data_IF_005869636375
#
_entry.id   IF_005869636375
#
_cell.length_a   1.000
_cell.length_b   1.000
_cell.length_c   1.000
_cell.angle_alpha   90.00
_cell.angle_beta   90.00
_cell.angle_gamma   90.00
#
_symmetry.space_group_name_H-M   'P 1'
#
loop_
_entity.id
_entity.type
_entity.pdbx_description
1 polymer ?
#
# COMPACT_ATOMS: atom_id res chain seq x y z
N UNK A 1 49.89 -78.03 -22.07
CA UNK A 1 48.46 -77.40 -22.03
C UNK A 1 48.12 -76.04 -20.88
N UNK A 2 48.36 -74.85 -21.37
CA UNK A 2 48.63 -73.94 -20.55
C UNK A 2 47.44 -72.70 -20.69
N UNK A 3 46.64 -72.77 -19.64
CA UNK A 3 45.67 -71.88 -19.42
C UNK A 3 45.52 -70.51 -19.38
N UNK A 4 45.51 -69.65 -20.16
CA UNK A 4 45.41 -68.26 -20.29
C UNK A 4 44.34 -67.98 -18.89
N UNK A 5 44.53 -67.52 -17.85
CA UNK A 5 43.56 -66.21 -17.06
C UNK A 5 43.41 -65.11 -18.17
N UNK A 6 42.10 -64.60 -18.39
CA UNK A 6 42.01 -63.16 -18.26
C UNK A 6 41.37 -62.75 -17.39
N UNK A 7 41.94 -61.39 -17.02
CA UNK A 7 41.69 -60.13 -15.69
C UNK A 7 40.80 -59.41 -16.44
N UNK A 8 39.83 -59.94 -15.70
CA UNK A 8 38.62 -58.58 -16.22
C UNK A 8 39.33 -57.11 -14.57
N UNK A 9 39.01 -55.83 -15.23
CA UNK A 9 39.61 -54.83 -15.01
C UNK A 9 38.12 -54.43 -14.82
N UNK A 10 37.31 -53.92 -13.76
CA UNK A 10 36.62 -53.16 -13.05
C UNK A 10 36.65 -51.81 -13.06
N UNK A 11 36.56 -51.18 -14.39
CA UNK A 11 36.70 -49.46 -13.87
C UNK A 11 35.22 -49.42 -13.15
N UNK A 12 35.56 -48.87 -11.49
CA UNK A 12 34.40 -48.14 -11.46
C UNK A 12 34.21 -46.94 -11.53
N UNK A 13 33.25 -46.30 -12.18
CA UNK A 13 32.53 -45.24 -12.23
C UNK A 13 32.26 -44.37 -10.78
N UNK A 14 32.45 -43.57 -10.22
CA UNK A 14 32.64 -42.66 -9.02
C UNK A 14 31.35 -42.13 -9.58
N UNK A 15 30.08 -41.50 -9.68
CA UNK A 15 29.38 -40.24 -9.83
C UNK A 15 29.27 -39.88 -8.79
N UNK A 16 30.04 -38.23 -8.48
CA UNK A 16 29.74 -37.63 -7.86
C UNK A 16 28.49 -36.71 -8.09
N UNK A 17 27.78 -37.08 -7.28
CA UNK A 17 26.12 -36.19 -6.85
C UNK A 17 26.54 -35.39 -5.85
N UNK A 18 27.28 -34.26 -7.31
CA UNK A 18 27.01 -32.35 -5.75
C UNK A 18 25.50 -32.77 -5.85
N UNK A 19 24.86 -32.51 -4.96
CA UNK A 19 23.86 -32.56 -3.83
C UNK A 19 24.17 -31.05 -3.94
N UNK A 20 23.05 -30.31 -4.89
CA UNK A 20 23.42 -28.71 -4.25
C UNK A 20 22.68 -28.45 -2.80
N UNK A 21 23.02 -28.24 -1.37
CA UNK A 21 22.01 -28.17 -0.99
C UNK A 21 21.49 -26.92 -0.86
N UNK A 22 20.31 -26.88 -1.28
CA UNK A 22 19.58 -25.47 -1.19
C UNK A 22 19.56 -25.27 0.29
N UNK A 23 20.41 -24.55 0.82
CA UNK A 23 20.51 -24.31 2.04
C UNK A 23 19.15 -23.56 1.69
N UNK A 24 17.90 -24.32 2.58
CA UNK A 24 16.40 -22.88 2.97
C UNK A 24 16.79 -21.85 3.86
N UNK A 25 16.93 -20.78 3.33
CA UNK A 25 17.30 -19.35 3.54
C UNK A 25 16.10 -19.27 4.88
N UNK A 26 16.87 -18.98 6.20
CA UNK A 26 16.03 -19.39 7.43
C UNK A 26 15.39 -18.09 7.19
N UNK A 27 14.03 -18.43 7.29
CA UNK A 27 12.77 -17.70 7.60
C UNK A 27 13.05 -16.24 8.11
N UNK A 28 12.58 -15.16 7.97
CA UNK A 28 13.19 -14.28 8.74
C UNK A 28 11.87 -13.81 10.00
N UNK A 29 12.08 -12.86 10.69
CA UNK A 29 11.38 -12.85 12.09
C UNK A 29 10.08 -12.22 11.91
N UNK A 30 9.60 -11.60 10.86
CA UNK A 30 8.21 -11.14 10.37
C UNK A 30 8.07 -11.87 9.00
N UNK A 31 8.50 -12.93 8.40
CA UNK A 31 8.34 -14.03 7.31
C UNK A 31 6.57 -14.12 6.97
N UNK A 32 6.04 -13.51 6.06
CA UNK A 32 6.71 -13.47 4.77
C UNK A 32 6.95 -11.88 4.48
N UNK A 33 6.88 -11.40 5.26
CA UNK A 33 7.38 -9.72 5.22
C UNK A 33 8.62 -9.36 4.77
N UNK A 34 8.78 -9.04 3.33
CA UNK A 34 10.45 -8.97 3.40
C UNK A 34 11.28 -7.85 4.25
N UNK A 35 12.40 -7.19 4.22
CA UNK A 35 12.83 -5.99 4.49
C UNK A 35 12.50 -5.03 3.77
N UNK A 36 13.06 -3.54 3.85
CA UNK A 36 12.89 -2.62 3.03
C UNK A 36 13.99 -2.83 2.19
N UNK A 37 15.47 -3.24 2.76
CA UNK A 37 16.05 -3.21 1.43
C UNK A 37 15.77 -4.28 0.34
N UNK A 38 15.03 -5.57 0.63
CA UNK A 38 14.32 -6.34 -0.38
C UNK A 38 13.35 -5.66 -0.90
N UNK A 39 12.96 -5.20 -0.13
CA UNK A 39 11.92 -4.40 -0.87
C UNK A 39 12.51 -3.07 -2.39
N UNK A 40 13.25 -2.26 -1.86
CA UNK A 40 13.92 -1.79 -2.81
C UNK A 40 15.03 -1.92 -3.70
N UNK A 41 15.08 -3.25 -3.35
CA UNK A 41 15.80 -4.68 -4.23
C UNK A 41 14.64 -4.78 -5.57
N UNK A 42 13.60 -5.33 -5.20
CA UNK A 42 12.64 -5.58 -5.91
C UNK A 42 12.53 -4.33 -6.41
N UNK A 43 12.06 -3.36 -5.90
CA UNK A 43 11.05 -1.94 -6.90
C UNK A 43 11.95 -1.25 -7.65
N UNK A 44 13.68 -1.79 -7.66
CA UNK A 44 14.77 -1.37 -8.80
C UNK A 44 14.92 -1.79 -9.54
N UNK A 45 14.44 -3.52 -9.35
CA UNK A 45 14.21 -4.29 -10.33
C UNK A 45 13.26 -3.98 -12.35
N UNK A 46 12.23 -3.90 -11.66
CA UNK A 46 10.76 -3.37 -11.99
C UNK A 46 11.33 -2.22 -13.86
N UNK A 47 11.75 -1.58 -13.78
CA UNK A 47 12.33 -1.16 -14.97
C UNK A 47 13.01 -1.44 -16.23
N UNK A 48 13.68 -2.83 -15.26
CA UNK A 48 14.37 -3.22 -16.05
C UNK A 48 13.81 -4.92 -16.85
N UNK A 49 12.74 -5.42 -15.89
CA UNK A 49 11.52 -6.46 -16.18
C UNK A 49 10.68 -6.22 -17.04
N UNK A 50 10.50 -4.60 -16.62
CA UNK A 50 8.98 -4.40 -18.05
C UNK A 50 9.96 -2.71 -18.24
N UNK A 51 10.51 -3.25 -19.28
CA UNK A 51 11.05 -1.61 -20.35
C UNK A 51 9.91 -1.14 -21.08
N UNK A 52 9.51 0.37 -20.63
CA UNK A 52 8.93 1.18 -21.47
C UNK A 52 7.28 1.24 -21.24
N UNK A 53 7.26 0.55 -19.91
CA UNK A 53 5.94 -0.36 -19.05
C UNK A 53 6.15 0.91 -17.48
N UNK A 54 7.10 0.82 -17.09
CA UNK A 54 7.47 1.01 -15.70
C UNK A 54 8.49 2.28 -15.36
N UNK A 55 8.18 2.74 -14.76
CA UNK A 55 9.35 3.95 -14.14
C UNK A 55 9.43 4.00 -12.83
N UNK A 56 10.65 3.96 -12.50
CA UNK A 56 11.15 4.56 -11.14
C UNK A 56 11.13 5.59 -10.50
N UNK A 57 10.93 6.39 -9.44
CA UNK A 57 11.27 7.64 -9.13
C UNK A 57 11.16 8.26 -7.67
N UNK A 58 12.27 8.91 -7.28
CA UNK A 58 12.06 9.50 -6.09
C UNK A 58 11.27 10.79 -5.81
N UNK A 59 10.03 10.60 -5.24
CA UNK A 59 9.84 11.65 -4.95
C UNK A 59 9.77 12.37 -3.53
N UNK A 60 10.47 11.90 -2.86
CA UNK A 60 11.25 12.73 -1.58
C UNK A 60 12.09 11.89 -0.61
N UNK A 61 12.08 12.34 0.30
CA UNK A 61 12.98 11.67 1.36
C UNK A 61 12.47 11.59 2.63
N UNK A 62 12.27 10.81 3.69
CA UNK A 62 11.89 11.17 4.60
C UNK A 62 12.21 11.60 6.05
N UNK A 63 12.06 11.98 7.34
CA UNK A 63 12.90 12.10 8.07
C UNK A 63 14.50 12.08 8.38
N UNK A 64 14.63 10.90 8.20
CA UNK A 64 15.94 9.56 8.32
C UNK A 64 16.90 9.96 6.77
N UNK A 65 16.29 10.32 5.92
CA UNK A 65 16.40 10.44 4.91
C UNK A 65 16.33 9.49 3.86
N UNK A 66 15.58 8.45 3.98
CA UNK A 66 15.43 7.42 3.00
C UNK A 66 14.59 7.48 1.82
N UNK A 67 14.60 7.70 0.55
CA UNK A 67 13.96 7.66 -0.08
C UNK A 67 12.76 7.05 -0.56
N UNK A 68 11.84 8.44 -0.78
CA UNK A 68 9.95 7.91 -0.88
C UNK A 68 10.13 7.59 -2.44
N UNK A 69 9.83 6.20 -2.87
CA UNK A 69 9.88 5.33 -4.09
C UNK A 69 8.38 5.58 -4.82
N UNK A 70 8.24 6.29 -6.14
CA UNK A 70 7.11 5.67 -6.61
C UNK A 70 7.35 4.82 -7.78
N UNK A 71 6.60 4.37 -8.33
CA UNK A 71 6.84 3.13 -9.28
C UNK A 71 5.46 3.42 -10.36
N UNK A 72 6.00 4.67 -11.51
CA UNK A 72 4.53 4.90 -12.72
C UNK A 72 4.44 3.52 -13.60
N UNK A 73 3.39 3.13 -13.83
CA UNK A 73 3.12 2.08 -14.80
C UNK A 73 2.23 3.06 -15.65
N UNK A 74 2.57 3.05 -17.04
CA UNK A 74 2.07 3.33 -18.05
C UNK A 74 2.61 3.21 -19.70
N UNK A 75 1.94 3.49 -20.76
CA UNK A 75 2.69 2.70 -21.86
C UNK A 75 2.67 4.52 -22.54
N UNK A 76 1.90 5.53 -22.25
CA UNK A 76 2.03 6.83 -22.89
C UNK A 76 2.54 7.26 -22.04
N UNK A 77 3.58 8.35 -22.17
CA UNK A 77 4.16 9.45 -20.87
C UNK A 77 4.09 10.39 -21.65
N UNK A 78 2.74 11.07 -21.98
CA UNK A 78 2.12 12.62 -22.41
C UNK A 78 1.92 12.99 -20.90
N UNK A 79 2.62 14.11 -20.67
CA UNK A 79 2.13 15.20 -19.31
C UNK A 79 0.91 15.34 -18.85
N UNK A 80 0.16 15.32 -19.58
CA UNK A 80 -1.53 15.32 -19.18
C UNK A 80 -2.41 14.17 -19.18
N UNK A 81 -1.53 12.78 -18.88
CA UNK A 81 -2.10 11.80 -18.69
C UNK A 81 -3.30 11.62 -17.49
N UNK A 82 -3.97 11.40 -17.70
CA UNK A 82 -4.96 11.12 -16.12
C UNK A 82 -4.25 10.24 -15.31
N UNK A 83 -4.24 10.26 -14.04
CA UNK A 83 -3.24 9.27 -13.20
C UNK A 83 -3.99 8.88 -11.88
N UNK A 84 -3.76 7.60 -11.83
CA UNK A 84 -4.40 7.08 -10.29
C UNK A 84 -3.35 6.43 -9.07
N UNK A 85 -3.32 6.94 -8.14
CA UNK A 85 -2.54 6.55 -6.65
C UNK A 85 -3.08 5.57 -6.15
N UNK A 86 -1.79 4.83 -5.68
CA UNK A 86 -1.93 3.68 -4.82
C UNK A 86 -1.03 3.69 -4.04
N UNK A 87 -1.12 4.52 -2.50
CA UNK A 87 0.02 4.01 -1.65
C UNK A 87 -0.77 3.24 -0.32
N UNK A 88 0.54 2.58 -0.31
CA UNK A 88 0.68 1.51 1.49
C UNK A 88 1.88 1.92 2.13
N UNK A 89 1.41 1.40 3.90
CA UNK A 89 2.63 2.05 4.20
C UNK A 89 2.79 3.21 4.81
N UNK A 90 1.83 3.87 4.92
CA UNK A 90 2.15 5.50 5.87
C UNK A 90 1.39 5.05 7.22
N UNK A 91 1.07 4.08 7.91
CA UNK A 91 1.41 3.41 9.44
C UNK A 91 2.41 2.57 9.20
N UNK A 92 3.76 2.51 9.85
CA UNK A 92 4.68 1.75 9.60
C UNK A 92 4.64 0.32 10.04
N UNK A 93 3.65 0.13 10.70
CA UNK A 93 3.30 -1.79 11.41
C UNK A 93 2.15 -1.95 10.45
N UNK A 94 1.54 -1.92 9.30
CA UNK A 94 0.96 -2.03 8.22
C UNK A 94 0.97 -2.56 6.99
N UNK A 95 2.10 -3.99 7.58
CA UNK A 95 2.97 -4.38 6.46
C UNK A 95 2.25 -4.91 5.42
N UNK A 96 0.62 -5.54 5.56
CA UNK A 96 0.11 -5.95 4.72
C UNK A 96 -0.21 -5.17 3.51
N UNK A 97 -0.29 -3.82 4.27
CA UNK A 97 -1.13 -3.05 2.93
C UNK A 97 0.32 -2.72 1.93
N UNK A 98 1.37 -2.69 1.96
CA UNK A 98 2.75 -2.59 1.50
C UNK A 98 2.30 -3.65 0.54
N UNK A 99 2.17 -5.38 1.03
CA UNK A 99 2.44 -6.70 0.09
C UNK A 99 1.39 -6.14 -0.99
N UNK A 100 -0.13 -6.10 -0.77
CA UNK A 100 -1.03 -5.47 -1.59
C UNK A 100 -0.35 -4.42 -2.71
N UNK A 101 0.21 -3.69 -1.86
CA UNK A 101 0.64 -2.51 -3.42
C UNK A 101 1.74 -2.90 -4.29
N UNK A 102 2.56 -3.79 -3.05
CA UNK A 102 3.59 -4.76 -4.25
C UNK A 102 2.95 -5.78 -5.17
N UNK A 103 1.98 -6.29 -4.67
CA UNK A 103 1.15 -7.26 -5.61
C UNK A 103 0.32 -6.81 -7.05
N UNK A 104 -0.37 -5.20 -6.28
CA UNK A 104 -0.74 -4.55 -7.46
C UNK A 104 0.34 -4.03 -8.87
N UNK A 105 1.48 -4.29 -8.26
CA UNK A 105 3.17 -3.58 -9.02
C UNK A 105 3.06 -5.28 -10.02
N UNK A 106 3.01 -6.43 -9.07
CA UNK A 106 3.51 -7.65 -10.03
C UNK A 106 2.07 -7.90 -11.15
N UNK A 107 1.11 -7.62 -10.87
CA UNK A 107 -0.08 -7.76 -11.68
C UNK A 107 0.10 -7.03 -12.71
N UNK A 108 0.26 -5.47 -12.33
CA UNK A 108 0.33 -4.94 -13.70
C UNK A 108 1.73 -4.75 -14.42
N UNK A 109 2.92 -5.47 -14.47
CA UNK A 109 4.09 -5.97 -14.70
C UNK A 109 3.79 -7.15 -15.63
N UNK A 110 3.03 -7.77 -15.07
CA UNK A 110 3.10 -9.16 -15.85
C UNK A 110 2.00 -9.37 -16.88
N UNK A 111 1.09 -8.68 -16.14
CA UNK A 111 -0.49 -9.28 -16.85
C UNK A 111 -0.76 -8.00 -18.36
N UNK A 112 -0.22 -6.73 -18.18
CA UNK A 112 -0.23 -5.63 -19.13
C UNK A 112 0.39 -6.83 -20.47
N UNK A 113 1.00 -7.00 -20.75
CA UNK A 113 1.91 -7.30 -22.39
C UNK A 113 0.20 -8.99 -22.73
N UNK A 114 -0.20 -9.08 -21.65
CA UNK A 114 -0.91 -10.41 -22.18
C UNK A 114 -2.87 -10.26 -22.07
N UNK A 115 -2.84 -9.40 -21.44
CA UNK A 115 -4.13 -9.08 -21.08
C UNK A 115 -4.85 -7.42 -21.84
N UNK A 116 -5.89 -7.90 -23.01
CA UNK A 116 -5.70 -6.05 -23.56
C UNK A 116 -6.60 -5.32 -22.92
N UNK A 117 -7.54 -5.23 -22.14
CA UNK A 117 -8.04 -4.97 -21.68
C UNK A 117 -7.02 -4.11 -20.86
N UNK A 118 -6.58 -4.44 -19.84
CA UNK A 118 -5.13 -3.89 -18.76
C UNK A 118 -4.63 -2.94 -19.53
N UNK A 119 -3.69 -3.22 -20.76
CA UNK A 119 -2.98 -2.59 -22.03
C UNK A 119 -3.78 -1.37 -22.30
N UNK A 120 -4.81 -1.51 -22.88
CA UNK A 120 -5.69 -0.42 -23.02
C UNK A 120 -6.29 0.85 -22.04
N UNK A 121 -6.13 0.13 -21.14
CA UNK A 121 -6.53 1.00 -19.89
C UNK A 121 -4.80 1.74 -19.49
N UNK A 122 -3.99 1.05 -19.54
CA UNK A 122 -2.17 1.55 -19.19
C UNK A 122 -2.20 2.60 -20.57
N UNK A 123 -2.40 2.66 -21.93
CA UNK A 123 -2.55 3.21 -22.75
C UNK A 123 -2.67 4.91 -22.46
N UNK A 124 -3.85 4.31 -21.83
CA UNK A 124 -4.84 6.07 -21.62
C UNK A 124 -4.85 6.62 -20.31
N UNK A 125 -4.30 5.79 -19.36
CA UNK A 125 -3.83 6.22 -18.10
C UNK A 125 -2.75 5.70 -17.41
N UNK A 126 -1.93 6.71 -16.56
CA UNK A 126 -1.10 6.39 -15.25
C UNK A 126 -1.60 5.71 -14.25
N UNK A 127 -1.03 5.04 -13.83
CA UNK A 127 -1.13 4.17 -12.25
C UNK A 127 0.48 4.07 -11.91
N UNK A 128 0.20 4.84 -10.50
CA UNK A 128 1.36 5.38 -9.40
C UNK A 128 1.07 4.54 -8.39
N UNK A 129 2.25 3.93 -7.91
CA UNK A 129 2.28 3.15 -6.75
C UNK A 129 3.20 3.78 -5.87
N UNK A 130 2.98 3.93 -4.68
CA UNK A 130 4.18 4.14 -3.63
C UNK A 130 4.11 3.16 -2.64
N UNK A 131 4.42 2.36 -2.62
CA UNK A 131 4.51 0.88 -2.10
C UNK A 131 4.81 1.30 -0.54
N UNK A 132 5.68 1.76 -0.25
CA UNK A 132 6.25 2.08 1.38
C UNK A 132 6.15 3.83 1.80
N UNK A 133 5.21 4.70 2.36
CA UNK A 133 4.86 5.67 2.13
C UNK A 133 5.77 6.49 3.75
N UNK A 134 6.26 5.45 4.58
CA UNK A 134 6.78 5.44 5.97
C UNK A 134 8.12 4.76 5.57
N UNK A 135 8.87 4.81 5.17
CA UNK A 135 10.23 4.11 5.05
C UNK A 135 11.21 3.53 5.72
N UNK A 136 10.89 4.91 7.18
CA UNK A 136 12.15 4.45 8.57
C UNK A 136 11.13 4.35 9.74
N UNK A 137 9.66 4.35 9.69
CA UNK A 137 9.01 3.75 10.14
C UNK A 137 8.66 1.85 10.01
N UNK A 138 8.57 2.01 8.66
CA UNK A 138 8.67 -0.01 8.26
C UNK A 138 10.29 0.03 8.53
N UNK A 139 11.31 0.21 8.24
CA UNK A 139 12.58 -0.53 8.48
C UNK A 139 12.55 -0.97 10.43
N UNK A 140 12.11 0.44 10.96
CA UNK A 140 12.27 0.61 12.69
C UNK A 140 11.18 -0.89 12.88
N UNK A 141 9.94 -0.99 12.58
CA UNK A 141 9.14 -2.11 12.94
C UNK A 141 9.70 -3.33 12.11
N UNK A 142 10.59 -3.36 11.47
CA UNK A 142 11.00 -4.59 10.79
C UNK A 142 12.47 -5.02 11.74
N UNK A 143 13.08 -4.04 12.01
CA UNK A 143 14.46 -4.43 12.71
C UNK A 143 13.90 -4.71 14.40
N UNK A 144 13.19 -4.57 14.23
CA UNK A 144 12.75 -4.70 15.84
C UNK A 144 11.50 -6.19 16.20
N UNK A 145 11.34 -7.11 14.81
CA UNK A 145 10.85 -7.94 14.67
C UNK A 145 9.40 -7.76 15.14
N UNK A 146 8.70 -6.23 15.03
CA UNK A 146 7.63 -6.21 15.34
C UNK A 146 6.86 -5.87 16.46
N UNK A 147 8.15 -5.50 17.39
CA UNK A 147 7.93 -5.13 18.77
C UNK A 147 7.72 -3.53 18.56
N UNK A 148 7.18 -3.05 19.93
CA UNK A 148 7.09 -1.62 19.89
C UNK A 148 5.84 -0.73 20.69
N UNK A 149 4.63 -1.61 20.31
CA UNK A 149 3.24 -1.53 20.81
C UNK A 149 2.83 -0.07 19.81
N UNK A 150 1.22 0.27 19.71
CA UNK A 150 0.85 0.67 18.14
C UNK A 150 1.25 2.39 18.14
N UNK A 151 1.69 3.15 19.79
CA UNK A 151 2.70 4.35 19.97
C UNK A 151 3.83 4.21 18.99
N UNK A 152 4.50 3.12 19.14
CA UNK A 152 5.97 3.04 18.23
C UNK A 152 5.70 2.35 17.16
N UNK A 153 4.75 1.89 16.58
CA UNK A 153 4.62 1.14 14.94
C UNK A 153 4.26 2.19 14.53
N UNK A 154 3.22 2.76 14.95
CA UNK A 154 2.18 3.16 13.77
C UNK A 154 2.98 4.55 13.36
N UNK A 155 3.88 5.07 13.97
CA UNK A 155 4.03 6.73 13.75
C UNK A 155 5.83 7.02 12.78
N UNK A 156 5.92 8.14 12.03
CA UNK A 156 7.02 8.59 11.36
C UNK A 156 8.05 8.43 12.30
N UNK A 157 9.48 8.65 11.83
CA UNK A 157 10.52 9.26 12.45
C UNK A 157 10.54 9.85 13.59
N UNK A 158 9.98 11.42 13.16
CA UNK A 158 9.55 12.55 13.90
C UNK A 158 8.41 12.08 14.49
N UNK A 159 7.39 10.84 15.36
CA UNK A 159 6.91 10.51 16.15
C UNK A 159 5.62 10.97 15.78
N UNK A 160 5.09 11.09 14.47
CA UNK A 160 3.72 12.06 13.74
C UNK A 160 3.51 10.70 13.40
N UNK A 161 2.27 10.48 13.43
CA UNK A 161 1.01 9.73 12.83
C UNK A 161 0.41 10.63 11.62
N UNK A 162 1.26 9.77 10.20
CA UNK A 162 1.35 10.72 8.55
C UNK A 162 -0.13 11.10 8.52
N UNK A 163 -1.24 9.80 8.19
CA UNK A 163 -2.59 9.64 8.34
C UNK A 163 -3.74 10.74 9.15
N UNK A 164 -2.54 11.89 9.86
CA UNK A 164 -3.70 12.99 10.90
C UNK A 164 -2.49 14.18 10.48
N UNK A 165 -1.59 14.07 9.84
CA UNK A 165 -0.62 15.20 9.51
C UNK A 165 -1.07 16.25 7.91
N UNK A 166 -2.02 15.94 7.49
CA UNK A 166 -2.79 16.77 6.12
C UNK A 166 -3.33 17.80 7.20
N UNK A 167 -4.02 18.75 5.98
CA UNK A 167 -4.59 19.93 6.17
C UNK A 167 -6.06 19.54 6.66
N UNK A 168 -6.37 19.96 8.13
CA UNK A 168 -8.13 19.65 8.27
C UNK A 168 -8.72 20.83 7.81
N UNK A 169 -9.91 19.72 7.34
CA UNK A 169 -10.99 20.72 6.58
C UNK A 169 -11.24 22.00 7.74
N UNK A 170 -11.78 23.36 6.53
CA UNK A 170 -11.95 24.10 7.88
C UNK A 170 -13.19 24.10 8.33
N UNK A 171 -13.31 25.01 9.91
CA UNK A 171 -14.08 24.28 11.05
C UNK A 171 -14.21 23.22 11.76
N UNK A 172 -13.65 21.74 10.90
CA UNK A 172 -13.69 20.75 11.49
C UNK A 172 -13.09 20.05 12.94
N UNK A 173 -13.99 19.49 13.95
CA UNK A 173 -13.51 19.31 15.01
C UNK A 173 -13.97 18.15 15.43
N UNK A 174 -13.44 17.05 16.10
CA UNK A 174 -13.73 16.16 16.95
C UNK A 174 -13.15 15.78 18.21
N UNK A 175 -14.00 15.46 19.45
CA UNK A 175 -13.39 15.41 20.60
C UNK A 175 -13.21 13.99 20.77
N UNK A 176 -13.68 12.91 19.57
CA UNK A 176 -12.98 11.54 19.42
C UNK A 176 -11.62 11.16 19.71
N UNK A 177 -11.24 10.06 20.62
CA UNK A 177 -9.77 10.22 20.95
C UNK A 177 -9.22 9.42 19.82
N UNK A 178 -9.36 9.02 18.91
CA UNK A 178 -8.74 8.74 17.49
C UNK A 178 -8.53 9.65 16.21
N UNK A 179 -9.18 10.70 16.47
CA UNK A 179 -9.61 11.42 15.48
C UNK A 179 -8.40 12.27 14.93
N UNK A 180 -7.36 12.46 16.12
CA UNK A 180 -6.38 12.95 15.61
C UNK A 180 -5.86 14.10 17.22
N UNK A 181 -4.73 14.56 17.42
CA UNK A 181 -4.94 15.60 18.50
C UNK A 181 -3.12 16.27 18.47
N UNK A 182 -2.94 16.98 19.15
CA UNK A 182 -1.55 18.24 19.52
C UNK A 182 -0.69 17.70 20.35
N UNK A 183 -1.38 16.75 21.06
CA UNK A 183 0.02 15.97 21.95
C UNK A 183 0.56 14.93 21.49
N UNK A 184 2.14 15.58 21.30
CA UNK A 184 3.10 14.60 20.77
C UNK A 184 3.15 13.09 21.55
N UNK A 185 2.73 12.79 22.57
CA UNK A 185 2.75 12.19 23.23
C UNK A 185 1.74 10.99 22.88
N UNK A 186 0.62 11.16 22.00
CA UNK A 186 -0.60 10.20 21.24
C UNK A 186 0.18 9.94 20.44
N UNK A 187 -0.31 8.14 20.31
CA UNK A 187 -0.26 7.60 19.07
C UNK A 187 -0.84 8.66 17.35
N UNK A 188 -2.00 9.41 17.94
CA UNK A 188 -2.90 10.13 16.81
C UNK A 188 -2.23 11.22 17.04
N UNK A 189 -0.72 11.35 16.71
CA UNK A 189 -0.26 13.09 17.31
C UNK A 189 0.02 13.69 15.83
N UNK A 190 -0.92 14.69 15.39
CA UNK A 190 -0.93 15.55 14.28
C UNK A 190 0.30 16.14 13.68
N UNK A 191 1.29 16.06 14.62
CA UNK A 191 2.61 16.61 13.85
C UNK A 191 2.33 18.34 14.80
N UNK A 192 3.14 19.40 14.85
CA UNK A 192 3.33 20.76 15.12
C UNK A 192 2.22 21.71 14.20
N UNK A 193 2.16 21.12 12.85
CA UNK A 193 1.68 21.76 11.60
C UNK A 193 1.56 20.80 10.89
N UNK A 194 -0.07 21.18 10.07
CA UNK A 194 -0.07 20.44 8.87
C UNK A 194 1.01 20.38 7.92
N UNK A 195 1.48 19.18 7.35
CA UNK A 195 2.36 18.85 6.63
C UNK A 195 3.54 18.93 7.06
N UNK A 196 4.16 19.02 8.29
CA UNK A 196 5.18 19.25 8.94
C UNK A 196 5.64 17.98 8.72
N UNK A 197 5.64 17.13 8.35
CA UNK A 197 6.07 15.84 8.01
C UNK A 197 6.92 15.66 6.44
N UNK A 198 8.46 15.07 6.45
CA UNK A 198 8.32 15.28 4.56
C UNK A 198 7.85 14.14 3.93
N UNK A 199 7.60 13.16 4.89
CA UNK A 199 6.62 11.78 3.85
C UNK A 199 5.25 12.70 3.51
N UNK A 200 4.76 13.10 4.39
CA UNK A 200 3.66 13.80 4.16
C UNK A 200 3.03 15.52 3.04
N UNK A 201 4.73 15.68 3.35
CA UNK A 201 4.73 16.86 2.13
C UNK A 201 4.80 16.18 0.48
N UNK A 202 5.72 14.98 0.91
CA UNK A 202 5.82 14.62 -0.99
C UNK A 202 4.99 14.19 -1.62
N UNK A 203 3.66 13.20 -0.63
CA UNK A 203 2.67 12.69 -1.09
C UNK A 203 1.22 14.15 -1.65
N UNK A 204 1.75 14.79 -0.49
CA UNK A 204 0.64 16.25 -0.85
C UNK A 204 1.02 16.70 -2.04
N UNK A 205 2.52 17.16 -2.46
CA UNK A 205 2.64 18.06 -3.18
C UNK A 205 2.77 16.69 -4.62
N UNK A 206 2.87 15.83 -5.16
CA UNK A 206 2.66 14.54 -5.48
C UNK A 206 0.82 14.68 -6.05
N UNK A 207 0.36 14.65 -5.43
CA UNK A 207 -0.84 14.61 -5.59
C UNK A 207 -1.80 16.22 -6.18
N UNK A 208 -1.27 17.18 -5.44
CA UNK A 208 -1.49 18.57 -5.98
C UNK A 208 -0.72 18.67 -7.38
N UNK A 209 0.29 18.97 -7.83
CA UNK A 209 0.84 19.07 -9.18
C UNK A 209 1.10 18.01 -10.24
N UNK A 210 0.36 16.93 -10.24
CA UNK A 210 -0.06 15.94 -10.93
C UNK A 210 -1.44 16.13 -11.71
N UNK A 211 -2.19 14.74 -12.42
CA UNK A 211 -3.25 14.70 -12.63
C UNK A 211 -3.85 13.69 -12.21
N UNK A 212 -4.13 13.74 -11.10
CA UNK A 212 -4.59 12.14 -10.15
C UNK A 212 -6.18 12.56 -10.37
N UNK A 213 -6.81 11.52 -10.64
CA UNK A 213 -8.46 11.50 -10.75
C UNK A 213 -9.04 10.76 -9.80
N UNK A 214 -7.96 9.65 -8.75
CA UNK A 214 -8.37 8.87 -7.82
C UNK A 214 -6.78 8.49 -7.31
N UNK A 215 -7.50 8.03 -5.49
CA UNK A 215 -5.67 8.00 -4.40
C UNK A 215 -6.61 6.77 -3.98
N UNK A 216 -6.13 5.96 -3.22
CA UNK A 216 -6.20 4.39 -2.90
C UNK A 216 -5.27 4.44 -1.70
N UNK A 217 -5.45 4.31 -0.47
CA UNK A 217 -4.65 4.26 0.83
C UNK A 217 -5.08 3.19 0.86
N UNK A 218 -3.84 2.35 1.10
CA UNK A 218 -3.81 1.10 1.74
C UNK A 218 -3.30 1.10 3.52
N UNK A 219 -4.52 0.26 3.92
CA UNK A 219 -4.20 0.19 5.47
C UNK A 219 -4.18 -1.22 5.80
N UNK A 220 -4.52 -1.50 7.46
CA UNK A 220 -5.08 -2.97 7.91
C UNK A 220 -5.14 -2.29 9.39
N UNK A 221 -6.16 -2.96 10.07
CA UNK A 221 -6.68 -4.26 9.57
C UNK A 221 -8.45 -4.22 9.87
N UNK A 222 -9.30 -4.00 9.07
CA UNK A 222 -10.53 -3.67 9.45
C UNK A 222 -11.78 -4.59 8.28
N UNK A 223 -10.86 -5.05 7.10
CA UNK A 223 -11.94 -5.35 6.05
C UNK A 223 -13.29 -4.74 5.64
N UNK A 224 -12.66 -3.11 5.24
CA UNK A 224 -13.29 -2.23 4.55
C UNK A 224 -12.97 -1.51 3.67
N UNK A 225 -13.78 -1.18 2.90
CA UNK A 225 -13.61 0.11 1.95
C UNK A 225 -14.19 1.42 2.63
N UNK A 226 -13.40 2.51 2.58
CA UNK A 226 -13.67 3.43 3.20
C UNK A 226 -13.98 4.95 2.78
N UNK A 227 -14.99 5.94 2.20
CA UNK A 227 -14.77 6.37 1.75
C UNK A 227 -15.44 7.93 2.25
N UNK A 228 -14.92 8.97 1.84
CA UNK A 228 -15.10 10.65 2.60
C UNK A 228 -16.59 10.87 2.76
N UNK A 229 -16.94 11.49 3.98
CA UNK A 229 -16.75 12.48 4.22
C UNK A 229 -16.04 11.52 6.05
N UNK A 230 -14.47 11.47 6.53
CA UNK A 230 -13.79 11.16 7.71
C UNK A 230 -14.29 12.13 8.78
N UNK A 231 -13.96 13.36 8.39
CA UNK A 231 -14.80 14.48 9.71
C UNK A 231 -15.81 14.48 10.23
N UNK A 232 -16.55 14.34 8.99
CA UNK A 232 -18.17 14.64 9.23
C UNK A 232 -19.27 13.67 9.05
N UNK A 233 -20.50 13.00 9.61
CA UNK A 233 -21.32 12.52 9.80
C UNK A 233 -21.88 12.62 8.33
N UNK A 234 -22.21 13.99 7.96
CA UNK A 234 -22.42 14.10 6.26
C UNK A 234 -22.59 13.41 5.50
N UNK A 235 -23.23 13.13 4.83
CA UNK A 235 -22.80 12.57 3.16
C UNK A 235 -22.57 13.43 2.62
N UNK A 236 -21.36 12.91 1.98
CA UNK A 236 -20.64 13.45 0.51
C UNK A 236 -21.49 13.37 -0.63
N UNK A 237 -22.00 14.85 -1.75
CA UNK A 237 -22.58 14.74 -2.84
C UNK A 237 -22.38 13.87 -3.79
N UNK A 238 -21.12 13.13 -3.85
CA UNK A 238 -20.41 11.99 -4.67
C UNK A 238 -20.77 10.61 -4.12
N UNK A 239 -21.29 11.15 -3.15
CA UNK A 239 -21.56 9.28 -2.60
C UNK A 239 -21.81 8.20 -3.34
N UNK A 240 -22.74 8.24 -4.08
CA UNK A 240 -23.10 6.96 -5.30
C UNK A 240 -21.83 6.88 -6.11
N UNK A 241 -21.20 7.62 -6.43
CA UNK A 241 -20.00 7.40 -7.39
C UNK A 241 -19.02 6.64 -6.29
N UNK A 242 -18.68 7.03 -5.40
CA UNK A 242 -17.43 6.18 -4.07
C UNK A 242 -18.79 4.59 -3.79
N UNK A 243 -19.78 4.63 -3.44
CA UNK A 243 -20.11 3.49 -3.54
C UNK A 243 -20.19 2.65 -5.27
N UNK A 244 -20.42 3.06 -6.29
CA UNK A 244 -19.73 1.91 -7.58
C UNK A 244 -18.15 1.80 -6.92
N UNK A 245 -17.35 2.78 -7.10
CA UNK A 245 -16.35 2.50 -7.09
C UNK A 245 -15.58 1.31 -5.80
N UNK A 246 -15.88 1.00 -4.81
CA UNK A 246 -16.41 0.11 -3.67
C UNK A 246 -16.76 -0.94 -4.47
N UNK A 247 -17.59 -0.40 -5.00
CA UNK A 247 -18.48 -1.81 -5.48
C UNK A 247 -17.98 -2.80 -6.63
N UNK A 248 -16.80 -2.09 -7.47
CA UNK A 248 -16.41 -2.87 -8.06
C UNK A 248 -14.63 -3.33 -7.98
N UNK A 249 -14.41 -2.70 -6.37
CA UNK A 249 -13.18 -3.40 -5.47
C UNK A 249 -14.20 -5.06 -5.08
N UNK A 250 -15.21 -4.47 -4.16
CA UNK A 250 -15.93 -5.72 -3.51
C UNK A 250 -16.13 -7.04 -4.35
N UNK A 251 -16.69 -6.42 -5.92
CA UNK A 251 -16.87 -7.65 -6.97
C UNK A 251 -15.70 -8.64 -7.40
N UNK A 252 -14.78 -7.90 -7.54
CA UNK A 252 -13.10 -8.47 -7.65
C UNK A 252 -12.79 -9.36 -6.82
N UNK A 253 -12.71 -9.16 -5.46
CA UNK A 253 -12.49 -9.92 -4.48
C UNK A 253 -12.43 -11.37 -4.05
N UNK A 254 -11.88 -12.15 -4.49
CA UNK A 254 -12.46 -13.59 -5.05
C UNK A 254 -12.25 -14.26 -3.50
N UNK A 255 -12.29 -14.06 -2.11
CA UNK A 255 -12.25 -14.44 -1.16
C UNK A 255 -12.83 -13.83 -0.11
N UNK A 256 -12.57 -12.32 0.12
CA UNK A 256 -13.75 -11.54 1.75
C UNK A 256 -14.12 -10.09 0.65
N UNK A 257 -14.97 -10.05 0.56
CA UNK A 257 -15.76 -9.02 0.08
C UNK A 257 -15.89 -8.07 0.64
N UNK A 258 -15.06 -6.68 1.20
CA UNK A 258 -15.03 -5.43 1.96
C UNK A 258 -16.15 -5.13 2.41
N UNK A 259 -16.79 -4.61 3.33
CA UNK A 259 -17.40 -4.15 3.80
C UNK A 259 -17.40 -2.30 3.30
N UNK A 260 -18.39 -1.90 2.50
CA UNK A 260 -18.31 -0.76 1.86
C UNK A 260 -19.16 0.54 2.78
N UNK A 261 -18.37 1.43 3.46
CA UNK A 261 -19.09 2.61 4.34
C UNK A 261 -18.19 3.85 3.98
N UNK A 262 -19.20 4.87 4.84
CA UNK A 262 -18.03 6.07 5.00
C UNK A 262 -17.08 6.41 6.40
N UNK A 263 -16.06 6.59 5.95
CA UNK A 263 -15.29 6.49 7.36
C UNK A 263 -15.62 7.07 8.42
N UNK A 264 -16.50 8.39 8.68
CA UNK A 264 -16.96 8.87 9.60
C UNK A 264 -17.46 8.22 10.35
N UNK A 265 -18.43 6.78 9.91
CA UNK A 265 -19.14 6.29 10.14
C UNK A 265 -18.28 4.78 11.06
N UNK A 266 -17.09 4.77 10.58
CA UNK A 266 -16.19 4.20 12.15
C UNK A 266 -15.87 4.84 12.98
N UNK A 267 -14.94 5.65 12.76
CA UNK A 267 -14.56 6.42 13.62
C UNK A 267 -14.57 8.38 13.14
N UNK A 268 -14.38 8.96 13.85
CA UNK A 268 -13.82 10.20 13.10
C UNK A 268 -12.39 10.56 12.97
N UNK A 269 -12.04 11.17 12.07
CA UNK A 269 -10.93 11.55 11.30
C UNK A 269 -11.05 12.91 11.36
N UNK A 270 -9.18 13.83 11.82
CA UNK A 270 -9.15 14.93 11.22
C UNK A 270 -7.33 14.80 10.53
N UNK A 271 -7.47 15.87 9.28
CA UNK A 271 -6.48 15.61 8.71
C UNK A 271 -5.41 14.57 8.56
N UNK A 272 -6.32 13.86 7.79
CA UNK A 272 -6.23 12.55 7.01
C UNK A 272 -6.38 13.03 5.29
N UNK A 273 -5.18 12.08 5.06
CA UNK A 273 -5.07 12.70 3.33
C UNK A 273 -6.40 12.09 2.33
N UNK A 274 -7.68 11.17 2.79
CA UNK A 274 -8.97 11.81 1.84
C UNK A 274 -9.40 12.63 2.06
N UNK A 275 -9.87 12.92 3.43
CA UNK A 275 -10.81 13.98 3.41
C UNK A 275 -9.83 15.29 2.59
N UNK A 276 -8.50 15.55 2.75
CA UNK A 276 -7.97 16.70 1.94
C UNK A 276 -7.67 16.43 0.62
N UNK A 277 -7.75 15.47 -0.02
CA UNK A 277 -7.78 15.37 -1.63
C UNK A 277 -8.79 15.62 -1.99
N UNK A 278 -10.33 14.83 -1.36
CA UNK A 278 -11.19 15.19 -1.90
C UNK A 278 -12.14 16.33 -1.50
N UNK A 279 -12.06 17.30 -0.68
CA UNK A 279 -12.28 18.47 -0.21
C UNK A 279 -11.52 19.71 -0.97
N UNK A 280 -9.96 19.23 -0.72
CA UNK A 280 -9.16 20.37 -1.39
C UNK A 280 -8.66 20.31 -2.82
N UNK A 281 -9.24 19.56 -3.33
CA UNK A 281 -8.66 18.86 -4.56
C UNK A 281 -9.43 18.65 -5.61
N UNK A 282 -10.61 17.78 -5.22
CA UNK A 282 -11.25 17.40 -5.99
C UNK A 282 -11.55 16.06 -6.56
N UNK A 283 -10.62 15.15 -5.88
CA UNK A 283 -9.80 13.54 -6.06
C UNK A 283 -10.50 12.87 -5.51
N UNK A 284 -11.09 12.00 -5.88
CA UNK A 284 -11.32 10.81 -4.85
C UNK A 284 -10.61 10.21 -4.11
N UNK A 285 -10.95 9.88 -2.84
CA UNK A 285 -9.79 9.50 -1.78
C UNK A 285 -10.64 8.30 -1.30
N UNK A 286 -9.65 7.08 -0.90
CA UNK A 286 -10.79 6.01 -0.58
C UNK A 286 -9.33 5.44 0.71
N UNK A 287 -9.99 5.12 1.90
CA UNK A 287 -8.65 3.59 2.39
C UNK A 287 -9.63 2.77 2.20
N UNK A 288 -8.47 1.44 2.26
CA UNK A 288 -9.03 0.00 2.00
C UNK A 288 -7.91 -0.59 3.25
N UNK A 289 -8.83 -0.73 4.23
CA UNK A 289 -8.44 -1.97 5.64
C UNK A 289 -8.24 -3.20 4.84
N UNK A 290 -7.05 -3.38 5.20
CA UNK A 290 -6.70 -4.65 4.42
C UNK A 290 -7.04 -5.85 5.59
N UNK A 291 -7.34 -7.30 5.49
CA UNK A 291 -7.61 -8.30 6.15
C UNK A 291 -8.65 -8.15 7.10
N UNK A 292 -8.75 -8.92 8.33
CA UNK A 292 -9.85 -8.27 9.53
C UNK A 292 -8.61 -8.95 11.02
N UNK A 293 -8.84 -8.04 11.79
CA UNK A 293 -8.59 -9.12 12.70
C UNK A 293 -9.17 -10.40 13.68
N UNK A 294 -10.34 -10.64 12.92
CA UNK A 294 -10.53 -11.93 13.46
C UNK A 294 -9.89 -12.95 12.49
N UNK A 295 -10.01 -12.70 11.51
CA UNK A 295 -8.72 -13.49 10.46
C UNK A 295 -7.07 -13.61 11.12
N UNK A 296 -6.89 -12.42 11.65
CA UNK A 296 -5.30 -12.57 11.74
C UNK A 296 -4.85 -12.96 12.97
N UNK A 297 -6.12 -13.21 14.21
CA UNK A 297 -5.76 -13.54 15.67
C UNK A 297 -6.28 -15.28 15.08
N UNK A 298 -6.84 -15.42 14.35
CA UNK A 298 -6.85 -16.93 14.10
C UNK A 298 -5.69 -17.74 13.35
N UNK A 299 -5.57 -17.02 12.48
CA UNK A 299 -3.84 -17.67 11.63
C UNK A 299 -2.70 -18.16 12.35
N UNK A 300 -2.62 -17.32 13.46
CA UNK A 300 -1.01 -17.12 14.12
C UNK A 300 -1.93 -17.94 15.42
N UNK A 301 -3.20 -17.95 16.32
CA UNK A 301 -3.84 -18.34 17.44
C UNK A 301 -3.44 -17.37 18.36
N UNK A 302 -3.94 -17.96 20.02
CA UNK A 302 -3.43 -16.69 20.88
C UNK A 302 -2.06 -17.10 21.42
N UNK A 303 -1.04 -18.13 21.76
CA UNK A 303 0.37 -18.26 21.76
C UNK A 303 1.37 -17.35 21.54
N UNK A 304 0.75 -16.05 20.38
CA UNK A 304 2.21 -15.72 19.65
C UNK A 304 1.39 -14.16 19.54
N UNK A 305 0.87 -13.57 20.70
CA UNK A 305 0.37 -12.53 20.65
C UNK A 305 1.04 -11.11 20.26
N UNK A 306 1.70 -11.09 19.41
CA UNK A 306 2.32 -9.75 18.45
C UNK A 306 1.77 -8.44 18.20
N UNK A 307 1.31 -7.85 18.68
CA UNK A 307 0.62 -6.24 17.95
C UNK A 307 0.69 -6.28 16.62
N UNK A 308 2.03 -6.82 15.79
CA UNK A 308 2.48 -6.63 14.60
C UNK A 308 1.08 -7.68 14.05
N UNK A 309 1.04 -8.68 14.36
CA UNK A 309 0.07 -9.86 13.71
C UNK A 309 -1.11 -9.59 14.42
N UNK A 310 -1.92 -8.83 14.68
CA UNK A 310 -3.40 -7.73 14.75
C UNK A 310 -3.17 -7.05 13.39
N UNK A 311 -2.33 -6.62 13.13
CA UNK A 311 -2.48 -5.65 11.81
C UNK A 311 -1.96 -6.27 10.24
N UNK A 312 -1.22 -7.42 10.78
CA UNK A 312 -0.69 -8.36 9.32
C UNK A 312 -1.25 -9.79 9.26
N UNK A 313 -1.46 -10.89 8.68
CA UNK A 313 -1.74 -11.63 8.59
C UNK A 313 -0.20 -12.20 7.98
N UNK A 314 -0.46 -14.08 8.55
CA UNK A 314 1.01 -14.54 8.68
C UNK A 314 0.95 -15.20 7.61
N UNK A 315 0.17 -17.41 7.81
CA UNK A 315 0.09 -18.00 7.05
C UNK A 315 -1.00 -17.65 5.58
N UNK A 316 -2.09 -16.59 6.29
CA UNK A 316 -2.52 -15.87 5.43
C UNK A 316 -2.00 -14.86 4.54
N UNK A 317 -1.09 -14.49 4.43
CA UNK A 317 -0.79 -13.81 3.54
C UNK A 317 -1.07 -13.71 2.08
N UNK A 318 -1.03 -14.88 1.23
CA UNK A 318 -1.57 -15.09 -0.14
C UNK A 318 -2.53 -14.69 -0.59
N UNK A 319 -3.30 -15.49 0.63
CA UNK A 319 -4.70 -15.17 0.69
C UNK A 319 -5.46 -13.84 0.29
N UNK A 320 -4.51 -13.01 1.28
CA UNK A 320 -5.52 -11.48 1.72
C UNK A 320 -4.57 -10.81 0.18
N UNK A 321 -3.41 -10.92 -0.23
CA UNK A 321 -2.88 -9.81 -1.77
C UNK A 321 -3.59 -10.24 -2.25
N UNK A 322 -3.59 -11.59 -3.06
CA UNK A 322 -4.42 -12.37 -4.12
C UNK A 322 -6.12 -12.08 -3.99
N UNK A 323 -6.66 -11.10 -3.00
CA UNK A 323 -8.17 -11.23 -2.58
C UNK A 323 -8.43 -9.66 -2.99
N UNK A 324 -7.34 -8.70 -2.80
CA UNK A 324 -7.12 -7.62 -2.70
C UNK A 324 -6.32 -6.65 -3.64
N UNK A 325 -5.53 -7.36 -4.26
CA UNK A 325 -4.85 -6.75 -5.80
C UNK A 325 -6.13 -6.42 -6.81
N UNK A 326 -6.60 -7.19 -7.25
CA UNK A 326 -7.25 -7.57 -8.55
C UNK A 326 -7.96 -6.72 -8.39
N UNK A 327 -9.00 -6.61 -6.61
CA UNK A 327 -9.55 -5.03 -6.06
C UNK A 327 -9.45 -3.98 -6.65
N UNK A 328 -8.23 -3.81 -6.32
CA UNK A 328 -7.73 -2.07 -6.55
C UNK A 328 -7.73 -1.96 -8.03
N UNK A 329 -6.91 -2.80 -8.92
CA UNK A 329 -7.40 -2.48 -10.06
C UNK A 329 -8.57 -2.24 -11.13
N UNK A 330 -9.47 -2.95 -10.74
CA UNK A 330 -10.79 -2.87 -10.96
C UNK A 330 -11.57 -1.79 -10.48
N UNK A 331 -11.18 -1.14 -9.02
CA UNK A 331 -11.80 0.49 -8.62
C UNK A 331 -11.02 1.36 -9.32
N UNK A 332 -9.48 1.03 -10.04
CA UNK A 332 -8.51 2.04 -10.85
C UNK A 332 -9.90 2.41 -11.76
N UNK A 333 -9.78 0.79 -12.63
CA UNK A 333 -10.36 1.15 -14.24
C UNK A 333 -12.02 1.90 -13.59
N UNK A 334 -13.00 1.39 -12.57
CA UNK A 334 -14.08 1.79 -12.34
C UNK A 334 -14.31 3.46 -12.01
N UNK A 335 -12.60 4.12 -11.32
CA UNK A 335 -12.73 5.45 -10.85
C UNK A 335 -12.66 6.06 -12.62
N UNK A 336 -11.86 5.60 -13.13
CA UNK A 336 -11.47 6.01 -14.80
C UNK A 336 -13.11 6.53 -15.02
N UNK A 337 -13.60 5.39 -15.43
CA UNK A 337 -15.02 5.17 -16.51
C UNK A 337 -15.84 6.61 -15.75
N UNK A 338 -16.00 6.32 -14.56
CA UNK A 338 -17.13 7.35 -13.97
C UNK A 338 -16.54 8.90 -13.78
N UNK A 339 -15.22 9.09 -13.45
CA UNK A 339 -14.35 10.48 -13.49
C UNK A 339 -13.81 11.00 -15.04
N UNK A 340 -13.84 9.54 -15.61
CA UNK A 340 -13.52 10.43 -17.45
C UNK A 340 -11.56 10.70 -17.31
N UNK A 341 -11.19 10.31 -16.46
CA UNK A 341 -9.99 10.49 -15.64
C UNK A 341 -9.36 11.99 -15.66
N UNK A 342 -10.98 12.37 -14.97
CA UNK A 342 -10.65 13.99 -14.11
C UNK A 342 -10.74 13.60 -12.88
N UNK A 343 -10.22 15.16 -11.72
CA UNK A 343 -11.09 15.19 -10.55
C UNK A 343 -11.95 15.78 -10.60
N UNK A 344 -13.15 15.52 -9.57
CA UNK A 344 -14.46 16.52 -9.30
C UNK A 344 -14.07 17.97 -8.90
N UNK A 345 -14.90 18.89 -8.55
CA UNK A 345 -15.00 20.19 -8.39
C UNK A 345 -14.62 20.16 -7.14
N UNK A 346 -13.82 20.32 -6.66
CA UNK A 346 -12.86 21.18 -5.46
C UNK A 346 -14.54 21.40 -4.11
N UNK A 347 -14.53 20.62 -3.06
CA UNK A 347 -15.95 20.81 -1.97
C UNK A 347 -15.70 22.05 -0.88
N UNK A 348 -14.11 22.57 -0.80
CA UNK A 348 -14.10 23.93 0.01
C UNK A 348 -12.61 24.88 -0.52
N UNK A 349 -12.97 25.78 -0.64
CA UNK A 349 -11.82 26.55 -0.32
C UNK A 349 -10.91 26.78 0.33
N UNK A 350 -9.71 26.63 0.19
CA UNK A 350 -8.49 26.19 1.46
C UNK A 350 -8.05 27.56 1.04
N UNK A 351 -8.23 28.31 2.04
CA UNK A 351 -7.36 29.38 2.34
C UNK A 351 -6.28 29.05 3.07
N UNK A 352 -5.10 29.66 2.63
CA UNK A 352 -3.95 29.14 3.30
C UNK A 352 -3.86 29.45 4.85
N UNK A 353 -3.54 28.32 5.83
CA UNK A 353 -3.73 28.45 7.29
C UNK A 353 -2.16 28.84 7.63
#
# INVERSE_FOLDING_TARGET
>A
MRSKKTRAVFLGLILFLAGSQVWAEKAGPLDPYPSLEELYQELNSFPEKSPGLVKLEEIGKSVEARPIYLLRFGWSRSKDQPKALVAGGIHAEEFIGTAVAMEVCRELAEKSGNDPALKDLLNQIEIDIIPVHNPDGYARVYNTNGKGGEKGMRKNAGGVDLNRNFPVVPGAKSLHPLAGNRRPRSSYYMGPEPLSEPESRAMAELVKNDHYFVVFNLHSVAGKFLYPYAHSKSMAPDRELFIEIGQALQSSQKNHPYRIQQSYSWYPTLGDPDDYNYMALGIPSFTIEVSTVQSNLMDRGLKTFKEFWLANPGEKYDYWIENDAPGVIAAIEKAYLLTRGKPLEAKAKWEKQ
#
